data_IF_642919576240
#
_entry.id   IF_642919576240
#
_cell.length_a   1.000
_cell.length_b   1.000
_cell.length_c   1.000
_cell.angle_alpha   90.00
_cell.angle_beta   90.00
_cell.angle_gamma   90.00
#
_symmetry.space_group_name_H-M   'P 1'
#
loop_
_entity.id
_entity.type
_entity.pdbx_description
1 polymer ?
#
# COMPACT_ATOMS: atom_id res chain seq x y z
N UNK A 1 -7.31 5.79 -3.88
CA UNK A 1 -6.30 4.55 -3.14
C UNK A 1 -7.62 3.53 -2.79
N UNK A 2 -9.06 3.45 -1.86
CA UNK A 2 -9.78 3.00 -1.21
C UNK A 2 -10.17 2.11 -2.10
N UNK A 3 -10.53 2.81 -3.59
CA UNK A 3 -11.11 2.45 -4.61
C UNK A 3 -10.07 1.33 -5.42
N UNK A 4 -9.48 1.16 -5.36
CA UNK A 4 -7.95 0.55 -6.03
C UNK A 4 -8.12 -0.84 -4.98
N UNK A 5 -7.90 -0.39 -3.64
CA UNK A 5 -8.24 -2.10 -3.30
C UNK A 5 -9.45 -2.96 -3.07
N UNK A 6 -9.89 -1.99 -3.24
CA UNK A 6 -11.78 -3.03 -3.11
C UNK A 6 -11.60 -3.53 -4.71
N UNK A 7 -11.27 -3.02 -5.95
CA UNK A 7 -10.90 -3.25 -6.92
C UNK A 7 -10.27 -5.15 -6.69
N UNK A 8 -9.11 -4.57 -5.95
CA UNK A 8 -8.27 -5.84 -5.98
C UNK A 8 -9.12 -7.17 -5.07
N UNK A 9 -9.56 -6.28 -3.56
CA UNK A 9 -10.13 -7.29 -3.10
C UNK A 9 -11.46 -7.78 -4.06
N UNK A 10 -12.54 -7.18 -4.93
CA UNK A 10 -13.49 -7.69 -4.90
C UNK A 10 -13.54 -8.70 -6.70
N UNK A 11 -12.46 -8.45 -7.69
CA UNK A 11 -12.47 -8.86 -8.85
C UNK A 11 -12.32 -10.21 -8.57
N UNK A 12 -12.47 -10.95 -9.82
CA UNK A 12 -12.31 -12.36 -9.65
C UNK A 12 -11.09 -12.35 -10.47
N UNK A 13 -10.15 -12.56 -9.79
CA UNK A 13 -8.59 -12.69 -10.33
C UNK A 13 -8.06 -14.06 -10.29
N UNK A 14 -8.97 -14.71 -9.40
CA UNK A 14 -8.36 -16.04 -8.97
C UNK A 14 -6.98 -15.99 -8.16
N UNK A 15 -6.99 -14.57 -7.05
CA UNK A 15 -5.48 -14.56 -6.12
C UNK A 15 -6.51 -14.78 -4.82
N UNK A 16 -5.80 -15.35 -3.90
CA UNK A 16 -6.37 -14.95 -2.20
C UNK A 16 -5.23 -14.20 -1.52
N UNK A 17 -5.81 -13.04 -1.52
CA UNK A 17 -5.41 -11.68 -0.98
C UNK A 17 -5.26 -11.47 0.46
N UNK A 18 -4.35 -11.42 1.23
CA UNK A 18 -4.33 -10.84 2.53
C UNK A 18 -4.05 -9.21 2.34
N UNK A 19 -4.75 -8.22 2.83
CA UNK A 19 -4.51 -6.76 2.97
C UNK A 19 -4.13 -6.70 4.33
N UNK A 20 -3.40 -5.22 4.56
CA UNK A 20 -3.01 -4.87 5.47
C UNK A 20 -3.13 -3.60 5.71
N UNK A 21 -4.00 -2.55 6.10
CA UNK A 21 -4.31 -1.42 6.34
C UNK A 21 -3.23 -0.85 7.40
N UNK A 22 -3.20 0.49 7.50
CA UNK A 22 -2.10 1.08 8.38
C UNK A 22 -2.67 2.33 8.67
N UNK A 23 -4.18 3.15 8.64
CA UNK A 23 -4.58 4.25 9.08
C UNK A 23 -5.78 4.26 10.65
N UNK A 24 -4.89 4.96 10.85
CA UNK A 24 -5.44 5.20 12.24
C UNK A 24 -6.92 6.48 11.50
N UNK A 25 -8.40 5.92 12.36
CA UNK A 25 -9.66 6.43 11.82
C UNK A 25 -10.71 5.55 10.82
N UNK A 26 -11.22 6.03 10.99
CA UNK A 26 -12.92 4.97 10.34
C UNK A 26 -13.19 5.22 9.24
N UNK A 27 -11.95 4.72 7.77
CA UNK A 27 -12.22 4.16 6.77
C UNK A 27 -11.95 2.75 6.49
N UNK A 28 -13.06 2.27 6.86
CA UNK A 28 -12.85 0.79 6.79
C UNK A 28 -13.23 0.56 5.33
N UNK A 29 -12.34 -0.33 4.40
CA UNK A 29 -12.65 -1.05 3.10
C UNK A 29 -13.97 -1.75 3.41
N UNK A 30 -15.37 -0.91 2.98
CA UNK A 30 -16.60 -1.17 2.99
C UNK A 30 -16.52 -2.51 3.35
N UNK A 31 -16.92 -2.99 4.53
CA UNK A 31 -17.47 -4.39 4.76
C UNK A 31 -18.36 -5.21 4.75
N UNK A 32 -19.26 -3.75 4.29
CA UNK A 32 -20.44 -4.20 4.05
C UNK A 32 -19.77 -4.95 2.01
N UNK A 33 -19.27 -3.98 1.51
CA UNK A 33 -18.94 -4.50 -0.12
C UNK A 33 -18.29 -6.00 -0.06
N UNK A 34 -17.23 -6.26 1.31
CA UNK A 34 -16.56 -7.50 0.95
C UNK A 34 -17.67 -8.66 1.11
N UNK A 35 -18.05 -8.33 2.52
CA UNK A 35 -19.59 -9.08 2.53
C UNK A 35 -20.54 -9.80 1.64
N UNK A 36 -20.75 -8.91 0.79
CA UNK A 36 -21.52 -8.54 -0.46
C UNK A 36 -21.37 -9.95 -1.51
N UNK A 37 -20.16 -9.85 -1.49
CA UNK A 37 -19.48 -10.93 -2.55
C UNK A 37 -18.90 -12.50 -1.76
N UNK A 38 -20.25 -13.03 -1.46
CA UNK A 38 -19.97 -14.40 -0.58
C UNK A 38 -19.58 -15.26 -1.25
N UNK A 39 -18.27 -15.23 -2.11
CA UNK A 39 -17.37 -16.49 -2.91
C UNK A 39 -16.16 -15.85 -2.35
N UNK A 40 -15.68 -14.27 -2.12
CA UNK A 40 -14.88 -13.96 -2.09
C UNK A 40 -14.30 -13.00 -0.41
N UNK A 41 -15.49 -13.11 0.12
CA UNK A 41 -15.21 -12.73 1.57
C UNK A 41 -14.52 -13.87 2.11
N UNK A 42 -13.89 -15.88 1.98
CA UNK A 42 -13.36 -16.24 2.14
C UNK A 42 -11.92 -16.16 2.22
N UNK A 43 -12.14 -15.37 1.19
CA UNK A 43 -9.92 -15.28 0.71
C UNK A 43 -9.35 -13.88 1.17
N UNK A 44 -10.29 -13.05 1.93
CA UNK A 44 -9.79 -11.99 2.24
C UNK A 44 -9.68 -11.61 4.07
N UNK A 45 -8.33 -11.45 4.69
CA UNK A 45 -7.80 -11.48 5.47
C UNK A 45 -7.77 -10.41 5.61
N UNK A 46 -8.56 -9.44 6.57
CA UNK A 46 -8.48 -8.28 6.78
C UNK A 46 -7.74 -7.99 8.56
N UNK A 47 -6.53 -7.62 8.87
CA UNK A 47 -5.69 -7.56 9.93
C UNK A 47 -5.88 -6.07 10.56
N UNK A 48 -7.19 -5.66 10.87
CA UNK A 48 -6.74 -4.32 11.74
C UNK A 48 -6.47 -3.83 13.07
N UNK A 49 -5.06 -3.31 13.39
CA UNK A 49 -4.32 -3.19 14.80
C UNK A 49 -3.80 -2.04 15.01
N UNK A 50 -3.95 -0.87 14.79
CA UNK A 50 -3.68 0.43 15.05
C UNK A 50 -2.40 0.43 15.69
N UNK A 51 -1.72 1.59 14.60
CA UNK A 51 -0.61 2.35 14.87
C UNK A 51 0.68 1.32 13.91
N UNK A 52 1.40 1.83 13.33
CA UNK A 52 2.29 2.06 12.98
C UNK A 52 3.24 3.67 12.49
N UNK A 53 3.13 4.25 13.51
CA UNK A 53 3.66 5.53 13.66
C UNK A 53 4.74 5.60 14.82
N UNK A 54 5.23 5.16 15.49
CA UNK A 54 6.15 4.93 15.83
C UNK A 54 7.51 4.28 16.43
N UNK A 55 6.87 2.95 16.15
CA UNK A 55 7.82 1.53 16.17
C UNK A 55 7.15 0.95 15.16
N UNK A 56 7.79 1.27 13.47
CA UNK A 56 7.46 0.91 12.85
C UNK A 56 8.01 -0.42 12.05
N UNK A 57 8.77 -0.62 12.32
CA UNK A 57 9.53 -1.72 11.49
C UNK A 57 8.72 -3.34 12.99
N UNK A 58 8.97 -2.86 14.00
CA UNK A 58 9.08 -4.08 15.13
C UNK A 58 7.52 -4.33 14.82
N UNK A 59 6.78 -3.70 14.51
CA UNK A 59 5.19 -4.01 14.25
C UNK A 59 4.32 -4.82 13.23
N UNK A 60 5.51 -4.54 12.23
CA UNK A 60 5.36 -5.12 10.88
C UNK A 60 5.64 -5.86 10.86
N UNK A 61 6.85 -6.22 11.13
CA UNK A 61 7.42 -8.29 11.37
C UNK A 61 6.29 -8.77 12.30
N UNK A 62 5.70 -8.40 13.45
CA UNK A 62 4.79 -9.14 14.54
C UNK A 62 3.98 -9.32 13.99
N UNK A 63 3.26 -8.62 12.90
CA UNK A 63 1.77 -8.58 11.99
C UNK A 63 2.41 -9.99 11.07
N UNK A 64 3.18 -9.56 10.44
CA UNK A 64 3.33 -10.56 9.28
C UNK A 64 3.91 -11.56 9.79
N UNK A 65 4.58 -12.20 10.92
CA UNK A 65 4.86 -13.40 11.88
C UNK A 65 3.82 -14.02 12.31
N UNK A 66 2.26 -13.25 12.44
CA UNK A 66 1.15 -13.56 13.04
C UNK A 66 0.57 -14.05 12.43
N UNK A 67 0.40 -12.68 11.02
CA UNK A 67 -0.45 -13.39 9.61
C UNK A 67 -0.19 -14.72 9.13
N UNK A 68 1.33 -14.86 8.69
CA UNK A 68 2.01 -16.16 8.18
C UNK A 68 1.48 -17.32 9.16
N UNK A 69 1.40 -17.18 10.62
CA UNK A 69 1.13 -18.64 11.67
C UNK A 69 -0.25 -18.65 11.31
N UNK A 70 -0.66 -17.57 11.61
CA UNK A 70 -2.21 -18.03 11.51
C UNK A 70 -2.99 -18.50 10.01
N UNK A 71 -2.26 -17.92 9.08
CA UNK A 71 -3.21 -18.03 8.10
C UNK A 71 -2.57 -18.35 6.65
N UNK A 72 -0.73 -18.35 6.68
CA UNK A 72 0.07 -18.43 5.79
C UNK A 72 -0.32 -19.49 4.75
N UNK A 73 -1.41 -20.53 4.67
CA UNK A 73 -2.09 -21.25 3.72
C UNK A 73 -3.08 -20.76 2.86
N UNK A 74 -3.74 -19.51 3.49
CA UNK A 74 -5.27 -19.56 2.59
C UNK A 74 -4.79 -18.03 1.97
N UNK A 75 -3.69 -17.76 1.82
CA UNK A 75 -3.72 -16.61 0.73
C UNK A 75 -2.01 -16.60 0.27
N UNK A 76 -2.29 -16.09 -1.38
CA UNK A 76 -0.92 -16.08 -2.02
C UNK A 76 0.26 -15.20 -1.86
N UNK A 77 -0.66 -13.38 -1.96
CA UNK A 77 -0.07 -12.51 -1.79
C UNK A 77 -0.71 -11.56 -0.57
N UNK A 78 0.16 -10.52 -0.42
CA UNK A 78 0.05 -9.62 1.04
C UNK A 78 0.21 -8.45 0.13
N UNK A 79 -0.92 -7.37 0.33
CA UNK A 79 -0.86 -5.94 -0.22
C UNK A 79 -0.65 -5.30 1.18
N UNK A 80 0.18 -4.38 1.52
CA UNK A 80 0.55 -3.58 2.43
C UNK A 80 -0.07 -2.22 1.95
N UNK A 81 -0.65 -1.61 2.18
CA UNK A 81 -1.34 -0.41 2.55
C UNK A 81 -0.46 0.59 3.63
N UNK A 82 -0.02 1.75 3.01
CA UNK A 82 0.64 2.40 3.94
C UNK A 82 0.10 4.02 3.86
N UNK A 83 0.08 4.54 5.02
CA UNK A 83 -0.75 5.85 4.96
C UNK A 83 0.60 6.87 4.15
N UNK A 84 -0.48 7.94 3.42
CA UNK A 84 -0.12 8.91 2.83
C UNK A 84 1.01 9.63 3.56
N UNK A 85 1.49 9.40 4.57
CA UNK A 85 2.67 9.84 4.93
C UNK A 85 3.93 8.91 5.54
N UNK A 86 3.26 7.74 5.06
CA UNK A 86 4.49 6.31 5.08
C UNK A 86 5.57 6.87 4.34
N UNK A 87 6.47 6.44 4.69
CA UNK A 87 7.95 6.10 4.21
C UNK A 87 8.36 4.73 3.70
N UNK A 88 8.32 4.62 2.25
CA UNK A 88 8.25 3.14 1.72
C UNK A 88 9.83 2.41 2.53
N UNK A 89 10.73 2.79 2.62
CA UNK A 89 11.66 2.38 2.86
C UNK A 89 12.38 1.87 4.26
N UNK A 90 11.65 2.61 5.14
CA UNK A 90 11.33 1.41 6.10
C UNK A 90 10.75 -0.11 6.29
N UNK A 91 9.85 0.12 5.44
CA UNK A 91 9.33 -0.97 4.94
C UNK A 91 9.48 -1.92 4.17
N UNK A 92 10.34 -1.19 3.37
CA UNK A 92 11.21 -2.29 2.33
C UNK A 92 12.46 -2.90 3.13
N UNK A 93 12.81 -2.26 3.98
CA UNK A 93 13.83 -2.87 4.63
C UNK A 93 13.78 -3.89 5.66
N UNK A 94 12.67 -3.71 6.08
CA UNK A 94 11.43 -5.07 6.91
C UNK A 94 12.20 -6.41 6.17
N UNK A 95 11.75 -6.00 4.65
CA UNK A 95 11.78 -7.73 4.19
C UNK A 95 13.05 -7.89 3.45
N UNK A 96 13.75 -7.02 3.50
CA UNK A 96 15.57 -7.57 2.92
C UNK A 96 16.10 -7.93 4.12
N UNK A 97 15.89 -7.27 5.54
CA UNK A 97 16.38 -7.66 6.66
C UNK A 97 16.38 -8.55 7.91
N UNK A 98 15.07 -8.37 8.13
CA UNK A 98 14.74 -9.51 8.72
C UNK A 98 14.53 -10.84 8.96
N UNK A 99 15.58 -12.09 8.74
CA UNK A 99 15.38 -13.66 8.79
C UNK A 99 14.33 -13.82 8.77
N UNK A 100 13.71 -13.69 10.19
CA UNK A 100 11.59 -14.51 10.32
C UNK A 100 11.62 -13.92 9.30
N UNK A 101 10.87 -13.39 8.71
CA UNK A 101 9.97 -12.22 7.92
C UNK A 101 10.20 -12.77 6.23
N UNK A 102 11.87 -12.97 6.36
CA UNK A 102 12.36 -12.94 4.60
C UNK A 102 12.03 -14.79 4.42
N UNK A 103 11.87 -15.27 5.60
CA UNK A 103 11.29 -16.95 5.36
C UNK A 103 10.09 -17.18 5.23
N UNK A 104 9.54 -16.45 5.26
CA UNK A 104 7.98 -16.54 4.97
C UNK A 104 7.05 -15.64 4.01
N UNK A 105 7.92 -14.93 3.54
CA UNK A 105 7.06 -13.37 2.73
C UNK A 105 8.35 -12.67 1.99
N UNK A 106 8.10 -12.08 0.44
CA UNK A 106 9.38 -11.97 0.10
C UNK A 106 8.57 -10.14 -0.23
N UNK A 107 9.41 -9.25 -0.82
CA UNK A 107 8.72 -7.93 -1.34
C UNK A 107 8.27 -8.04 -2.62
N UNK A 108 7.54 -8.07 -3.52
CA UNK A 108 7.37 -8.20 -4.62
C UNK A 108 7.58 -6.81 -5.51
N UNK A 109 6.83 -5.67 -5.02
CA UNK A 109 7.19 -4.77 -5.68
C UNK A 109 6.80 -3.54 -4.88
N UNK A 110 6.61 -2.21 -5.20
CA UNK A 110 5.72 -0.67 -4.69
C UNK A 110 5.90 -0.23 -5.60
N UNK A 111 4.18 -0.04 -5.26
CA UNK A 111 3.14 0.57 -6.44
C UNK A 111 3.15 1.98 -5.83
N UNK A 112 2.74 3.03 -6.34
CA UNK A 112 2.56 4.50 -6.19
C UNK A 112 1.99 4.97 -6.70
N UNK A 113 0.82 4.84 -6.37
CA UNK A 113 -0.70 5.79 -7.00
C UNK A 113 -0.50 7.39 -7.05
N UNK A 114 -0.05 8.42 -7.74
CA UNK A 114 -0.05 9.60 -7.82
C UNK A 114 -1.72 10.14 -8.91
N UNK A 115 -1.95 11.18 -7.89
CA UNK A 115 -2.59 11.76 -8.52
C UNK A 115 -2.08 12.78 -9.32
N UNK A 116 -2.43 12.65 -10.70
CA UNK A 116 -2.18 13.21 -11.51
C UNK A 116 -2.87 15.07 -11.65
N UNK A 117 -3.89 15.59 -10.88
CA UNK A 117 -3.95 16.88 -10.74
C UNK A 117 -3.01 17.59 -9.89
N UNK A 118 -2.72 16.39 -8.45
CA UNK A 118 -1.80 17.36 -7.36
C UNK A 118 -0.63 17.00 -8.06
N UNK A 119 0.02 16.46 -8.35
CA UNK A 119 1.60 15.41 -8.24
C UNK A 119 2.20 16.48 -8.54
N UNK A 120 1.95 17.27 -9.53
CA UNK A 120 3.46 18.24 -9.87
C UNK A 120 3.62 19.26 -8.12
N UNK A 121 2.48 19.90 -7.72
CA UNK A 121 2.23 20.81 -6.90
C UNK A 121 3.37 19.98 -5.63
N UNK A 122 2.78 18.56 -5.50
CA UNK A 122 3.59 17.83 -4.39
C UNK A 122 4.76 17.53 -4.37
N UNK A 123 5.37 17.28 -5.75
CA UNK A 123 7.14 16.80 -6.28
C UNK A 123 7.78 18.00 -6.38
N UNK A 124 7.06 19.16 -6.60
CA UNK A 124 7.81 20.35 -6.43
C UNK A 124 8.01 21.30 -5.04
N UNK A 125 7.02 20.60 -4.25
CA UNK A 125 7.33 21.28 -3.14
C UNK A 125 8.35 21.33 -1.83
N UNK A 126 9.05 22.76 -2.05
CA UNK A 126 10.35 22.82 -1.43
C UNK A 126 10.36 22.57 0.11
N UNK A 127 10.60 21.41 0.58
CA UNK A 127 10.68 21.37 1.91
C UNK A 127 11.87 21.87 2.26
N UNK A 128 11.97 21.79 3.68
CA UNK A 128 13.17 23.27 4.90
C UNK A 128 14.45 21.69 4.53
N UNK A 129 15.67 22.65 4.83
CA UNK A 129 16.67 21.69 4.52
C UNK A 129 17.14 20.60 5.58
N UNK A 130 17.52 19.41 5.44
CA UNK A 130 17.20 18.16 6.09
C UNK A 130 16.11 17.10 5.90
N UNK A 131 15.28 17.95 5.40
CA UNK A 131 13.83 17.33 5.28
C UNK A 131 13.32 16.64 3.44
N UNK A 132 13.36 15.24 3.52
CA UNK A 132 13.22 14.58 2.35
C UNK A 132 11.51 15.06 2.25
N UNK A 133 11.41 15.38 0.70
CA UNK A 133 10.01 15.11 0.55
C UNK A 133 9.41 13.53 0.12
N UNK A 134 8.04 13.49 0.83
CA UNK A 134 7.53 12.29 0.45
C UNK A 134 7.42 11.86 -0.37
N UNK A 135 6.50 12.89 -1.21
CA UNK A 135 5.70 12.87 -2.51
C UNK A 135 7.36 12.07 -3.61
N UNK A 136 8.14 12.95 -3.65
CA UNK A 136 9.72 11.97 -3.94
C UNK A 136 9.83 11.08 -3.73
N UNK A 137 9.66 10.56 -2.54
CA UNK A 137 10.47 9.20 -2.02
C UNK A 137 9.42 8.59 -2.39
N UNK A 138 8.44 8.62 -2.12
CA UNK A 138 7.33 7.32 -2.46
C UNK A 138 7.41 7.13 -4.18
N UNK A 139 7.71 8.71 -4.92
CA UNK A 139 7.58 8.04 -6.55
C UNK A 139 9.09 7.58 -6.71
N UNK A 140 9.92 7.61 -5.86
CA UNK A 140 11.59 7.24 -6.30
C UNK A 140 11.32 5.83 -5.58
N UNK A 141 10.90 5.45 -5.09
CA UNK A 141 10.70 3.76 -4.83
C UNK A 141 9.70 2.77 -5.23
N UNK A 142 9.21 3.74 -6.09
CA UNK A 142 8.04 2.85 -6.78
C UNK A 142 8.61 1.94 -7.87
N UNK A 143 8.19 0.72 -7.95
CA UNK A 143 8.31 -0.23 -9.28
C UNK A 143 7.62 -0.29 -9.94
N UNK A 144 6.06 0.12 -9.63
CA UNK A 144 5.34 0.66 -10.80
C UNK A 144 4.66 2.12 -10.24
N UNK A 145 4.61 2.59 -11.25
CA UNK A 145 3.49 4.48 -10.99
C UNK A 145 1.89 4.18 -11.30
N UNK A 146 1.16 4.21 -10.82
CA UNK A 146 -0.14 4.03 -11.41
C UNK A 146 -0.68 5.82 -12.00
N UNK A 147 -0.66 6.19 -12.34
CA UNK A 147 -1.55 7.45 -12.96
C UNK A 147 -2.69 7.21 -12.71
N UNK A 148 -3.40 8.47 -11.55
CA UNK A 148 -4.95 8.50 -10.99
C UNK A 148 -5.47 9.64 -11.71
N UNK A 149 -6.58 10.08 -11.63
CA UNK A 149 -7.86 11.33 -11.96
C UNK A 149 -7.20 11.56 -13.93
N UNK A 150 -6.72 10.96 -14.81
CA UNK A 150 -6.03 11.50 -15.65
C UNK A 150 -6.96 12.61 -16.41
N UNK A 151 -8.18 12.89 -15.93
CA UNK A 151 -9.30 13.43 -16.79
C UNK A 151 -9.15 14.45 -15.72
N UNK A 152 -8.61 14.87 -14.98
CA UNK A 152 -8.61 16.23 -14.29
C UNK A 152 -7.88 17.40 -15.07
N UNK A 153 -7.06 16.59 -15.76
CA UNK A 153 -5.43 16.91 -16.40
C UNK A 153 -5.60 17.03 -17.49
N UNK A 154 -5.29 18.57 -18.64
CA UNK A 154 -4.97 18.27 -19.99
C UNK A 154 -3.42 17.23 -20.58
N UNK A 155 -3.36 17.03 -21.68
CA UNK A 155 -2.34 16.28 -22.36
C UNK A 155 -0.83 17.20 -21.98
N UNK A 156 -0.88 18.15 -21.72
CA UNK A 156 0.60 19.07 -21.47
C UNK A 156 0.66 18.96 -20.01
N UNK A 157 -0.14 18.82 -19.09
CA UNK A 157 0.03 18.23 -17.95
C UNK A 157 0.30 17.06 -17.69
N UNK A 158 -0.06 15.99 -17.97
CA UNK A 158 0.21 14.49 -17.79
C UNK A 158 1.87 14.56 -18.78
N UNK A 159 2.25 15.32 -19.97
CA UNK A 159 3.22 14.50 -20.87
C UNK A 159 4.30 15.16 -19.94
N UNK A 160 3.74 16.42 -18.80
CA UNK A 160 5.25 16.65 -17.67
C UNK A 160 5.26 15.55 -16.79
N UNK A 161 4.44 15.19 -16.74
CA UNK A 161 4.67 13.41 -15.28
C UNK A 161 4.79 12.56 -15.58
N UNK A 162 4.82 12.28 -17.14
CA UNK A 162 5.19 11.08 -17.85
C UNK A 162 6.87 11.01 -18.91
N UNK A 163 7.07 12.30 -19.08
CA UNK A 163 8.56 12.69 -19.51
C UNK A 163 9.78 12.23 -18.99
#
# INVERSE_FOLDING_TARGET
>A
QTTLLNHILTSQHGKRIAVIENEFGEVDIDSSLVANHSSVAEDIVMVNNGCLCCTVRGDLVKMLLKLMKQKGDKFDHIVIETTGLAKPGPVIETFCSDELVSKYVKLDGVVTLVDCKHAMQHLNEVKARWVVNEAVEQVAYADRIILNKTDLVDDTELEVLTN
#
